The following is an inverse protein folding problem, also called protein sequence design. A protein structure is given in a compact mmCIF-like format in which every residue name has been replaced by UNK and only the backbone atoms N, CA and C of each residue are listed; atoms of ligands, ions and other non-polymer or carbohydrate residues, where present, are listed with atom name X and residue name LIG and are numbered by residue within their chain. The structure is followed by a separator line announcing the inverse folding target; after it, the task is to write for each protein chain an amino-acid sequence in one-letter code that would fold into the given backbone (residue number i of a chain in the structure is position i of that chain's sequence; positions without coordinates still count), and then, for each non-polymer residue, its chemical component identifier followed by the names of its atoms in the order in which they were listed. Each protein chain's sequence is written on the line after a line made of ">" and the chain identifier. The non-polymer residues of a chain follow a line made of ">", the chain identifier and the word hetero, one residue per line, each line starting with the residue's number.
data_IF_632363638771
#
_entry.id   IF_632363638771
#
_cell.length_a   1.000
_cell.length_b   1.000
_cell.length_c   1.000
_cell.angle_alpha   90.00
_cell.angle_beta   90.00
_cell.angle_gamma   90.00
#
_symmetry.space_group_name_H-M   'P 1'
#
loop_
_entity.id
_entity.type
_entity.pdbx_description
1 polymer ?
#
# COMPACT_ATOMS: atom_id res chain seq x y z
N UNK A 1 11.36 5.29 34.86
CA UNK A 1 10.75 4.24 33.65
C UNK A 1 11.53 4.37 32.52
N UNK A 2 11.33 3.37 31.91
CA UNK A 2 12.39 2.99 30.92
C UNK A 2 11.50 2.52 29.60
N UNK A 3 11.94 2.21 28.87
CA UNK A 3 11.71 1.74 27.42
C UNK A 3 12.23 1.01 26.92
N UNK A 4 11.50 -0.74 26.61
CA UNK A 4 12.65 -1.82 26.33
C UNK A 4 11.54 -2.20 24.71
N UNK A 5 12.36 -2.98 23.98
CA UNK A 5 11.96 -3.48 23.19
C UNK A 5 11.25 -4.76 23.49
N UNK A 6 10.43 -5.35 23.04
CA UNK A 6 9.00 -6.51 23.55
C UNK A 6 9.42 -7.43 22.13
N UNK A 7 9.47 -8.77 22.61
CA UNK A 7 10.16 -9.96 21.74
C UNK A 7 8.89 -10.46 21.58
N UNK A 8 8.82 -11.37 20.26
CA UNK A 8 7.65 -12.13 19.60
C UNK A 8 7.43 -13.41 20.66
N UNK A 9 8.12 -13.55 21.20
CA UNK A 9 8.04 -14.70 22.81
C UNK A 9 7.86 -14.57 23.40
N UNK A 10 7.55 -13.04 23.99
CA UNK A 10 7.22 -12.35 25.39
C UNK A 10 6.03 -12.07 25.37
N UNK A 11 4.93 -13.07 25.54
CA UNK A 11 3.54 -13.27 25.47
C UNK A 11 2.94 -12.30 26.78
N UNK A 12 3.68 -12.56 27.95
CA UNK A 12 3.04 -11.45 28.92
C UNK A 12 3.19 -10.50 28.48
N UNK A 13 4.54 -9.35 28.23
CA UNK A 13 3.96 -7.78 27.73
C UNK A 13 3.24 -7.82 26.58
N UNK A 14 3.10 -8.98 26.01
CA UNK A 14 2.84 -8.58 24.49
C UNK A 14 0.94 -8.99 25.20
N UNK A 15 0.38 -9.11 25.87
CA UNK A 15 -0.88 -9.50 26.61
C UNK A 15 -1.12 -7.59 27.26
N UNK A 16 -0.20 -7.67 27.66
CA UNK A 16 -0.24 -6.05 28.77
C UNK A 16 -0.37 -5.00 27.58
N UNK A 17 0.46 -5.22 26.68
CA UNK A 17 0.26 -4.12 25.21
C UNK A 17 -1.21 -4.13 24.23
N UNK A 18 -1.67 -5.74 24.61
CA UNK A 18 -3.35 -5.34 23.97
C UNK A 18 -3.57 -5.05 24.70
N UNK A 19 -3.68 -5.22 25.84
CA UNK A 19 -4.76 -4.76 27.04
C UNK A 19 -4.95 -3.15 26.93
N UNK A 20 -3.83 -2.28 27.21
CA UNK A 20 -3.25 -0.92 26.69
C UNK A 20 -3.87 -0.35 25.28
N UNK A 21 -3.60 -0.88 24.45
CA UNK A 21 -4.05 -0.53 22.93
C UNK A 21 -5.70 -0.86 22.86
N UNK A 22 -6.30 -2.00 23.66
CA UNK A 22 -7.56 -1.78 23.93
C UNK A 22 -8.40 -0.98 24.86
N UNK A 23 -7.83 -0.69 25.49
CA UNK A 23 -8.10 0.29 26.76
C UNK A 23 -8.50 2.00 25.84
N UNK A 24 -7.25 1.97 25.06
CA UNK A 24 -7.16 3.35 24.08
C UNK A 24 -7.84 3.12 23.11
N UNK A 25 -8.69 2.53 22.32
CA UNK A 25 -9.46 2.13 21.54
C UNK A 25 -8.41 1.84 19.81
N UNK A 26 -7.44 1.23 20.52
CA UNK A 26 -6.78 1.02 19.05
C UNK A 26 -6.61 -0.48 18.74
N UNK A 27 -6.54 -0.98 17.81
CA UNK A 27 -6.34 -2.57 17.74
C UNK A 27 -5.02 -2.78 17.17
N UNK A 28 -4.55 -3.92 17.56
CA UNK A 28 -2.97 -4.42 17.35
C UNK A 28 -3.30 -4.37 15.47
N UNK A 29 -1.89 -4.13 15.37
CA UNK A 29 -1.79 -4.33 13.62
C UNK A 29 -1.00 -5.75 14.03
N UNK A 30 -1.58 -6.73 12.73
CA UNK A 30 -1.05 -7.69 12.40
C UNK A 30 0.46 -8.23 11.72
N UNK A 31 0.96 -6.72 11.67
CA UNK A 31 2.35 -6.59 10.56
C UNK A 31 3.13 -6.18 11.21
N UNK A 32 4.30 -6.20 12.18
CA UNK A 32 4.61 -5.59 13.04
C UNK A 32 6.01 -6.04 13.14
N UNK A 33 7.27 -5.27 12.76
CA UNK A 33 8.62 -5.89 12.79
C UNK A 33 9.68 -4.96 14.00
N UNK A 34 8.80 -4.28 14.79
CA UNK A 34 9.17 -3.81 16.05
C UNK A 34 8.26 -3.75 16.65
N UNK A 35 8.55 -3.61 18.22
CA UNK A 35 7.39 -2.90 19.17
C UNK A 35 8.38 -3.14 20.31
N UNK A 36 8.17 -1.49 21.11
CA UNK A 36 8.81 -1.23 22.41
C UNK A 36 7.39 -0.64 23.35
N UNK A 37 7.66 -1.36 24.49
CA UNK A 37 7.07 -0.65 25.53
C UNK A 37 7.75 -0.02 26.38
N UNK A 38 7.08 0.95 27.21
CA UNK A 38 7.53 2.00 28.52
C UNK A 38 6.99 1.35 29.78
N UNK A 39 7.75 0.76 30.92
CA UNK A 39 7.70 0.61 32.04
C UNK A 39 7.46 1.95 33.13
N UNK A 40 6.63 1.80 33.55
CA UNK A 40 6.76 2.15 35.02
C UNK A 40 7.59 1.47 36.02
N UNK A 41 7.85 2.11 37.63
CA UNK A 41 8.60 1.58 38.99
C UNK A 41 7.98 -0.05 39.18
N UNK A 42 6.33 -0.21 38.70
CA UNK A 42 5.89 -1.30 39.00
C UNK A 42 5.91 -2.39 38.14
N UNK A 43 6.53 -2.12 37.06
CA UNK A 43 6.39 -2.89 35.66
C UNK A 43 5.19 -3.08 35.32
N UNK A 44 4.42 -2.44 35.28
CA UNK A 44 3.20 -1.45 34.63
C UNK A 44 3.60 -1.30 33.17
N UNK A 45 2.74 -1.42 32.03
CA UNK A 45 3.15 -0.70 30.78
C UNK A 45 2.32 0.28 30.64
N UNK A 46 2.79 1.50 30.52
CA UNK A 46 2.41 3.18 30.59
C UNK A 46 2.13 3.53 29.11
N UNK A 47 3.09 3.13 28.36
CA UNK A 47 2.95 3.49 26.95
C UNK A 47 3.53 2.04 25.98
N UNK A 48 3.14 2.58 24.29
CA UNK A 48 3.73 1.75 23.59
C UNK A 48 3.83 2.12 22.21
N UNK A 49 4.45 1.44 21.43
CA UNK A 49 5.06 2.06 19.95
C UNK A 49 5.31 0.72 19.16
N UNK A 50 4.86 0.64 17.87
CA UNK A 50 5.28 0.07 16.86
C UNK A 50 6.23 0.80 15.84
N UNK A 51 6.58 -0.23 14.93
CA UNK A 51 7.07 -0.04 13.03
C UNK A 51 7.23 -1.00 12.77
N UNK A 52 6.37 -0.82 11.29
CA UNK A 52 6.56 -1.67 10.18
C UNK A 52 6.73 -1.03 9.18
N UNK A 53 8.10 -1.52 8.10
CA UNK A 53 9.10 -0.95 7.43
C UNK A 53 8.82 0.59 7.83
N UNK A 54 8.44 1.23 7.22
CA UNK A 54 8.94 3.21 7.62
C UNK A 54 8.10 3.27 7.99
N UNK A 55 6.69 2.92 8.87
CA UNK A 55 5.51 3.51 9.13
C UNK A 55 5.62 3.19 10.95
N UNK A 56 5.48 4.16 11.37
CA UNK A 56 4.80 4.24 13.01
C UNK A 56 3.88 3.79 12.99
N UNK A 57 3.42 2.78 14.54
CA UNK A 57 2.18 2.10 14.35
C UNK A 57 1.66 1.82 15.98
N UNK A 58 0.39 1.89 16.12
CA UNK A 58 0.17 1.19 17.29
C UNK A 58 0.71 1.96 18.47
N UNK A 59 0.80 3.09 18.56
CA UNK A 59 1.26 4.46 19.07
C UNK A 59 0.03 4.38 20.64
N UNK A 60 0.26 3.87 21.53
CA UNK A 60 -0.77 4.42 22.99
C UNK A 60 -0.25 4.89 24.18
N UNK A 61 -0.64 5.52 24.74
CA UNK A 61 -0.54 6.15 26.25
C UNK A 61 -1.43 5.50 27.38
N UNK A 62 -1.21 4.80 28.40
CA UNK A 62 -2.29 4.85 29.26
C UNK A 62 -2.56 6.63 30.11
N UNK A 63 -4.66 6.80 29.82
CA UNK A 63 -4.56 8.07 30.23
C UNK A 63 -4.50 8.08 31.37
N UNK A 64 -4.18 7.75 32.07
CA UNK A 64 -3.55 8.05 33.68
C UNK A 64 -2.41 8.90 33.84
N UNK A 65 -1.77 8.60 32.52
CA UNK A 65 -0.14 9.16 32.31
C UNK A 65 -0.24 10.09 31.04
N UNK A 66 -1.33 10.59 30.51
CA UNK A 66 -1.63 11.32 29.54
C UNK A 66 -1.01 12.93 30.21
N UNK A 67 0.14 13.92 28.95
CA UNK A 67 0.68 14.61 29.74
C UNK A 67 1.65 14.89 29.72
N UNK A 68 2.46 13.51 30.56
CA UNK A 68 3.92 13.25 31.35
C UNK A 68 5.16 13.44 30.08
N UNK A 69 4.55 13.58 28.91
CA UNK A 69 5.40 13.55 27.73
C UNK A 69 5.88 12.21 26.74
N UNK A 70 5.01 10.91 27.50
CA UNK A 70 5.49 9.20 27.61
C UNK A 70 5.42 9.11 26.10
N UNK A 71 4.45 10.04 25.35
CA UNK A 71 4.57 9.93 23.78
C UNK A 71 5.74 10.28 22.92
N UNK A 72 6.17 11.54 23.34
CA UNK A 72 7.67 12.00 23.00
C UNK A 72 8.37 10.98 22.76
N UNK A 73 8.85 10.52 24.11
CA UNK A 73 9.66 9.37 24.48
C UNK A 73 9.35 8.00 23.15
N UNK A 74 8.20 7.85 23.35
CA UNK A 74 8.09 6.68 22.67
C UNK A 74 8.14 6.65 21.05
N UNK A 75 7.72 8.00 20.56
CA UNK A 75 7.83 8.41 19.10
C UNK A 75 9.75 8.98 18.59
N UNK A 76 10.37 9.16 19.56
CA UNK A 76 11.58 9.29 19.38
C UNK A 76 12.21 8.31 19.41
N UNK A 77 11.96 7.18 20.49
CA UNK A 77 12.52 5.96 20.07
C UNK A 77 12.29 5.05 18.98
N UNK A 78 11.53 5.22 18.45
CA UNK A 78 10.91 4.61 16.92
C UNK A 78 11.26 5.59 16.35
N UNK A 79 11.56 6.63 16.03
CA UNK A 79 12.13 7.49 14.98
C UNK A 79 13.69 6.88 15.14
N UNK A 80 14.64 6.96 16.09
CA UNK A 80 15.85 6.42 16.54
C UNK A 80 16.53 5.20 15.94
N UNK A 81 15.39 4.24 16.16
CA UNK A 81 15.28 2.89 15.64
C UNK A 81 14.98 2.93 14.28
N UNK A 82 14.08 3.53 13.90
CA UNK A 82 14.09 3.27 11.98
C UNK A 82 15.26 4.14 11.48
N UNK A 83 15.79 5.00 11.97
CA UNK A 83 17.15 5.84 11.69
C UNK A 83 18.43 4.71 11.53
N UNK A 84 18.29 3.99 12.32
CA UNK A 84 19.22 3.13 13.08
C UNK A 84 19.44 1.99 11.83
N UNK A 85 18.09 1.76 11.40
CA UNK A 85 17.73 0.69 9.78
C UNK A 85 18.31 1.76 8.71
N UNK A 86 18.56 2.54 8.47
CA UNK A 86 18.51 3.63 7.24
C UNK A 86 17.40 4.28 7.06
N UNK A 87 16.07 4.33 7.64
CA UNK A 87 15.02 4.45 7.34
C UNK A 87 14.51 5.98 7.41
N UNK A 88 14.61 6.92 6.77
CA UNK A 88 14.90 8.31 7.14
C UNK A 88 13.40 8.97 6.75
N UNK A 89 12.70 8.45 6.18
CA UNK A 89 11.24 9.01 5.75
C UNK A 89 10.33 8.10 6.19
N UNK A 90 9.84 8.59 7.34
CA UNK A 90 8.78 8.05 7.91
C UNK A 90 7.28 8.32 7.76
N UNK A 91 6.14 7.46 8.12
CA UNK A 91 5.31 7.68 7.58
C UNK A 91 4.13 7.64 9.32
N UNK A 92 2.97 7.89 9.15
CA UNK A 92 2.27 7.63 10.27
C UNK A 92 0.92 8.05 10.09
N UNK A 93 0.24 7.02 10.56
CA UNK A 93 -1.11 7.38 10.12
C UNK A 93 -2.35 7.71 12.26
N UNK A 94 -2.98 8.63 11.87
CA UNK A 94 -3.61 9.04 13.04
C UNK A 94 -5.30 9.57 13.21
N UNK A 95 -5.55 9.77 13.62
CA UNK A 95 -7.01 10.12 14.23
C UNK A 95 -6.76 12.31 14.66
N UNK A 96 -7.54 12.90 13.97
CA UNK A 96 -7.55 14.07 13.32
C UNK A 96 -7.13 14.85 15.34
N UNK A 97 -8.16 14.41 16.37
CA UNK A 97 -7.65 15.17 17.53
C UNK A 97 -6.23 15.18 17.61
N UNK A 98 -5.50 13.86 17.00
CA UNK A 98 -4.18 13.88 17.50
C UNK A 98 -3.10 14.65 16.42
N UNK A 99 -3.45 15.10 15.54
CA UNK A 99 -2.74 15.90 14.56
C UNK A 99 -1.79 16.85 15.05
N UNK A 100 -1.97 17.82 15.92
CA UNK A 100 -1.38 18.61 16.11
C UNK A 100 -0.47 18.30 16.69
N UNK A 101 -0.72 17.01 17.90
CA UNK A 101 0.61 16.44 18.63
C UNK A 101 1.63 16.06 17.60
N UNK A 102 1.21 15.41 16.49
CA UNK A 102 2.66 14.63 15.76
C UNK A 102 3.01 15.71 15.17
N UNK A 103 2.75 16.81 14.90
CA UNK A 103 2.92 18.37 13.85
C UNK A 103 3.90 18.59 14.72
N UNK A 104 4.10 18.45 15.67
CA UNK A 104 4.79 19.13 17.11
C UNK A 104 6.24 18.33 17.25
N UNK A 105 6.28 16.76 16.74
CA UNK A 105 6.75 16.14 16.18
C UNK A 105 7.35 16.31 15.19
N UNK A 106 7.34 16.83 14.13
CA UNK A 106 7.77 17.27 12.68
C UNK A 106 6.82 16.37 12.08
N UNK A 107 6.13 15.64 12.42
CA UNK A 107 5.15 15.27 10.93
C UNK A 107 4.50 16.05 10.33
N UNK A 108 4.40 16.06 9.25
CA UNK A 108 3.54 17.14 8.00
C UNK A 108 2.32 16.24 7.21
N UNK A 109 1.07 16.99 7.07
CA UNK A 109 -0.04 16.41 6.63
C UNK A 109 0.47 15.87 5.44
N UNK A 110 -0.27 14.62 4.76
CA UNK A 110 -0.08 14.36 3.04
C UNK A 110 -1.42 14.49 3.04
N UNK A 111 -2.81 13.89 3.42
CA UNK A 111 -3.95 14.08 3.43
C UNK A 111 -4.61 14.05 4.77
N UNK A 112 -6.09 14.07 4.99
CA UNK A 112 -6.97 14.51 6.05
C UNK A 112 -8.28 13.98 6.24
N UNK A 113 -8.54 12.80 5.95
CA UNK A 113 -9.96 12.26 6.03
C UNK A 113 -10.73 13.15 7.34
N UNK A 114 -11.94 13.95 7.19
CA UNK A 114 -12.00 14.59 8.14
C UNK A 114 -13.31 13.58 8.95
N UNK A 115 -13.22 13.69 10.54
CA UNK A 115 -13.26 12.66 10.68
C UNK A 115 -12.82 10.92 11.30
N UNK A 116 -12.44 10.72 9.98
CA UNK A 116 -11.41 9.41 9.88
C UNK A 116 -9.97 9.10 10.44
N UNK A 117 -9.41 9.69 9.37
CA UNK A 117 -7.82 9.34 9.51
C UNK A 117 -7.08 10.47 8.71
N UNK A 118 -6.05 10.67 9.62
CA UNK A 118 -4.47 11.72 8.78
C UNK A 118 -3.16 10.90 8.52
N UNK A 119 -2.64 10.79 7.37
CA UNK A 119 -1.87 10.70 6.51
C UNK A 119 -0.66 11.28 7.01
N UNK A 120 0.21 11.15 7.42
CA UNK A 120 1.20 12.04 7.35
C UNK A 120 3.37 11.72 7.48
N UNK A 121 3.71 12.46 6.89
CA UNK A 121 5.24 11.89 6.80
C UNK A 121 6.05 12.88 7.93
N UNK A 122 7.60 12.22 8.58
CA UNK A 122 8.29 13.27 9.05
C UNK A 122 9.44 14.01 8.47
N UNK A 123 9.00 14.30 6.67
CA UNK A 123 9.80 14.86 5.23
C UNK A 123 8.30 16.59 5.37
N UNK A 124 8.92 17.42 5.33
CA UNK A 124 8.31 18.83 5.27
C UNK A 124 7.56 18.76 3.75
N UNK A 125 8.58 18.32 3.00
CA UNK A 125 8.28 18.25 1.34
C UNK A 125 8.20 17.40 0.68
N UNK A 126 8.30 16.14 1.15
CA UNK A 126 8.56 14.60 0.64
C UNK A 126 7.06 14.47 -0.46
N UNK A 127 6.11 14.58 0.06
CA UNK A 127 4.70 14.73 -1.05
C UNK A 127 5.11 15.15 -2.04
N UNK A 128 5.40 16.93 -1.62
CA UNK A 128 5.22 17.93 -2.62
C UNK A 128 6.67 17.76 -3.96
N UNK A 129 7.72 16.90 -3.32
CA UNK A 129 8.38 16.72 -4.11
C UNK A 129 8.09 15.42 -4.83
N UNK A 130 7.50 14.36 -4.18
CA UNK A 130 6.93 13.22 -5.41
C UNK A 130 6.07 14.10 -6.11
N UNK A 131 5.13 14.94 -5.89
CA UNK A 131 4.40 15.32 -6.99
C UNK A 131 5.16 16.36 -7.90
N UNK A 132 5.95 16.98 -7.41
CA UNK A 132 6.90 17.87 -8.70
C UNK A 132 7.76 16.87 -9.62
N UNK A 133 8.02 15.37 -8.99
CA UNK A 133 9.14 14.75 -9.85
C UNK A 133 8.19 14.16 -10.83
N UNK A 134 6.64 13.82 -10.19
CA UNK A 134 5.70 13.56 -11.43
C UNK A 134 5.02 14.50 -12.56
N UNK A 135 5.04 15.96 -11.86
CA UNK A 135 4.90 16.72 -12.94
C UNK A 135 5.93 17.28 -14.26
N UNK A 136 7.52 16.28 -14.22
CA UNK A 136 8.06 16.42 -15.52
C UNK A 136 7.75 15.51 -16.40
N UNK A 137 6.52 14.29 -16.14
CA UNK A 137 6.31 13.92 -17.32
C UNK A 137 4.84 14.18 -17.85
N UNK A 138 4.33 15.83 -17.05
CA UNK A 138 3.38 16.26 -18.11
C UNK A 138 3.17 16.02 -19.18
N UNK A 139 2.19 15.42 -19.45
CA UNK A 139 1.82 15.94 -21.15
C UNK A 139 0.71 16.32 -21.63
N UNK A 140 0.61 17.08 -22.78
CA UNK A 140 -1.13 17.61 -23.28
C UNK A 140 -1.98 16.34 -23.48
N UNK A 141 -2.72 16.23 -23.21
CA UNK A 141 -3.65 15.15 -24.13
C UNK A 141 -5.73 15.83 -23.81
N UNK A 142 -6.34 16.07 -24.54
CA UNK A 142 -7.93 15.76 -24.03
C UNK A 142 -8.27 14.67 -22.87
N UNK A 143 -8.22 13.41 -23.08
CA UNK A 143 -8.34 12.13 -22.20
C UNK A 143 -6.89 11.63 -21.90
N UNK A 144 -6.65 11.85 -20.78
CA UNK A 144 -5.42 11.15 -20.22
C UNK A 144 -5.94 10.56 -18.64
N UNK A 145 -5.15 9.18 -18.95
CA UNK A 145 -5.80 8.10 -18.63
C UNK A 145 -5.07 7.48 -17.25
N UNK A 146 -5.56 6.90 -16.46
CA UNK A 146 -4.48 6.42 -15.49
C UNK A 146 -5.05 5.14 -15.17
N UNK A 147 -3.74 4.31 -14.66
CA UNK A 147 -4.36 2.85 -13.94
C UNK A 147 -3.23 2.71 -12.88
N UNK A 148 -3.30 1.89 -11.91
CA UNK A 148 -2.70 1.65 -10.86
C UNK A 148 -2.23 -0.14 -11.03
N UNK A 149 -1.81 -0.74 -10.58
CA UNK A 149 -1.55 -1.94 -10.78
C UNK A 149 -0.14 -2.54 -9.93
N UNK A 150 0.00 -3.59 -9.16
CA UNK A 150 0.48 -4.23 -8.70
C UNK A 150 1.41 -5.20 -9.60
N UNK A 151 0.42 -5.70 -10.68
CA UNK A 151 1.38 -6.67 -11.47
C UNK A 151 2.08 -7.99 -10.89
N UNK A 152 1.87 -8.73 -10.10
CA UNK A 152 2.30 -9.74 -9.13
C UNK A 152 1.97 -11.05 -9.36
N UNK A 153 2.23 -12.09 -10.59
CA UNK A 153 3.39 -11.23 -11.86
C UNK A 153 2.33 -10.56 -13.08
N UNK A 154 3.15 -9.77 -13.78
CA UNK A 154 2.26 -9.31 -14.83
C UNK A 154 1.17 -10.47 -15.85
N UNK A 155 0.56 -10.09 -16.07
CA UNK A 155 -0.37 -11.00 -16.71
C UNK A 155 -1.22 -10.29 -18.22
N UNK A 156 -1.75 -11.19 -19.13
CA UNK A 156 -2.48 -10.69 -20.22
C UNK A 156 -3.68 -9.95 -20.24
N UNK A 157 -3.97 -10.14 -18.77
CA UNK A 157 -5.34 -9.88 -17.98
C UNK A 157 -5.08 -8.10 -18.08
N UNK A 158 -3.40 -7.94 -17.07
CA UNK A 158 -3.07 -6.64 -16.72
C UNK A 158 -2.70 -6.16 -18.22
N UNK A 159 -1.89 -6.37 -19.18
CA UNK A 159 -1.75 -5.95 -20.62
C UNK A 159 -2.87 -5.49 -21.44
N UNK A 160 -4.16 -6.20 -21.41
CA UNK A 160 -5.62 -6.01 -22.17
C UNK A 160 -6.12 -4.55 -21.48
N UNK A 161 -6.18 -4.79 -20.00
CA UNK A 161 -6.21 -3.40 -19.02
C UNK A 161 -5.25 -1.72 -19.19
N UNK A 162 -4.35 -2.28 -19.54
CA UNK A 162 -3.37 -1.54 -20.56
C UNK A 162 -4.09 -0.73 -21.80
N UNK A 163 -3.85 -2.11 -22.61
CA UNK A 163 -4.47 -1.35 -24.02
C UNK A 163 -6.00 -0.76 -24.22
N UNK A 164 -6.86 -1.78 -23.58
CA UNK A 164 -8.16 -0.99 -23.11
C UNK A 164 -8.49 0.68 -22.79
N UNK A 165 -7.35 0.85 -21.27
CA UNK A 165 -7.17 2.19 -21.43
C UNK A 165 -6.65 3.17 -22.49
N UNK A 166 -5.37 2.35 -23.26
CA UNK A 166 -5.04 3.22 -24.01
C UNK A 166 -5.57 3.68 -25.26
N UNK A 167 -6.45 2.80 -25.83
CA UNK A 167 -7.71 2.81 -26.95
C UNK A 167 -8.03 3.86 -26.46
N UNK A 168 -8.84 4.55 -25.73
CA UNK A 168 -9.41 5.02 -25.61
C UNK A 168 -9.08 6.63 -25.25
N UNK A 169 -7.79 6.76 -24.76
CA UNK A 169 -7.33 8.16 -24.35
C UNK A 169 -6.27 8.05 -24.97
N UNK A 170 -5.85 9.89 -25.21
CA UNK A 170 -4.16 9.92 -26.13
C UNK A 170 -3.52 9.49 -25.03
N UNK A 171 -2.85 9.93 -23.32
CA UNK A 171 -2.17 9.37 -22.56
C UNK A 171 -2.35 8.37 -21.75
N UNK A 172 -1.34 7.72 -21.42
CA UNK A 172 -1.74 6.87 -20.53
C UNK A 172 -0.87 6.99 -18.98
N UNK A 173 -1.22 7.18 -17.69
CA UNK A 173 -0.20 7.32 -16.78
C UNK A 173 -0.43 6.16 -15.92
N UNK A 174 0.61 5.15 -15.77
CA UNK A 174 0.83 3.85 -15.56
C UNK A 174 1.47 3.47 -14.08
N UNK A 175 0.42 3.57 -12.91
CA UNK A 175 1.33 3.35 -11.74
C UNK A 175 1.84 2.10 -11.57
N UNK A 176 3.02 2.10 -11.05
CA UNK A 176 3.01 0.30 -10.36
C UNK A 176 3.58 0.01 -8.91
N UNK A 177 2.84 -0.65 -8.34
CA UNK A 177 2.96 -0.56 -6.81
C UNK A 177 4.23 -1.08 -6.30
N UNK A 178 5.16 0.00 -5.62
CA UNK A 178 6.35 -0.26 -5.28
C UNK A 178 6.29 -0.86 -4.16
N UNK A 179 5.52 -1.38 -3.32
CA UNK A 179 5.40 -2.15 -2.07
C UNK A 179 6.46 -3.58 -2.31
N UNK A 180 7.11 -4.04 -1.34
CA UNK A 180 7.97 -5.33 -2.05
C UNK A 180 7.51 -6.24 -0.66
N UNK A 181 6.84 -6.28 -0.24
CA UNK A 181 5.62 -7.28 0.26
C UNK A 181 4.95 -8.31 -0.47
N UNK A 182 4.66 -8.04 -1.60
CA UNK A 182 4.70 -9.24 -3.06
C UNK A 182 5.41 -10.32 -3.37
N UNK A 183 5.20 -11.01 -3.87
CA UNK A 183 6.09 -12.07 -4.09
C UNK A 183 7.05 -12.38 -5.30
N UNK A 184 6.46 -11.71 -5.90
CA UNK A 184 7.61 -11.17 -6.94
C UNK A 184 8.15 -9.58 -6.75
N UNK A 185 9.27 -9.65 -6.52
CA UNK A 185 9.82 -8.06 -6.45
C UNK A 185 9.53 -7.45 -7.67
N UNK A 186 9.48 -5.89 -6.56
CA UNK A 186 9.42 -4.38 -7.18
C UNK A 186 10.02 -4.84 -8.88
N UNK A 187 11.10 -4.71 -8.81
CA UNK A 187 12.02 -4.42 -9.87
C UNK A 187 11.53 -5.15 -10.85
N UNK A 188 11.40 -6.58 -10.62
CA UNK A 188 11.18 -7.12 -11.49
C UNK A 188 9.41 -7.24 -12.41
N UNK A 189 8.62 -6.96 -11.36
CA UNK A 189 7.17 -6.62 -11.66
C UNK A 189 7.29 -5.20 -12.79
N UNK A 190 8.17 -3.94 -12.48
CA UNK A 190 8.28 -2.98 -12.95
C UNK A 190 9.00 -3.41 -14.35
N UNK A 191 9.89 -4.13 -14.82
CA UNK A 191 10.64 -4.68 -15.35
C UNK A 191 9.55 -5.48 -16.53
N UNK A 192 9.01 -6.70 -16.37
CA UNK A 192 7.83 -7.24 -16.62
C UNK A 192 6.77 -6.02 -17.14
N UNK A 193 6.16 -5.47 -16.56
CA UNK A 193 4.93 -3.94 -16.97
C UNK A 193 5.59 -3.14 -18.28
N UNK A 194 7.01 -3.07 -17.70
CA UNK A 194 7.63 -2.24 -19.14
C UNK A 194 7.69 -3.05 -20.93
N UNK A 195 8.31 -3.91 -20.33
CA UNK A 195 8.57 -4.81 -21.18
C UNK A 195 7.01 -5.44 -22.34
N UNK A 196 6.20 -6.27 -21.54
CA UNK A 196 4.98 -6.20 -21.83
C UNK A 196 4.38 -5.38 -22.65
N UNK A 197 4.74 -4.24 -22.27
CA UNK A 197 3.98 -3.41 -22.64
C UNK A 197 4.56 -1.95 -23.95
N UNK A 198 5.67 -2.29 -24.20
CA UNK A 198 6.76 -1.75 -24.90
C UNK A 198 6.49 -1.08 -26.06
N UNK A 199 5.89 -2.33 -26.92
CA UNK A 199 4.83 -1.91 -28.05
C UNK A 199 4.31 -0.66 -28.20
N UNK A 200 3.34 -0.22 -27.00
CA UNK A 200 2.00 0.68 -27.05
C UNK A 200 2.83 2.10 -27.26
N UNK A 201 2.81 2.75 -27.16
CA UNK A 201 2.98 4.43 -27.42
C UNK A 201 1.88 5.02 -26.39
N UNK A 202 2.78 6.45 -25.73
CA UNK A 202 1.54 7.16 -24.85
C UNK A 202 1.56 6.58 -23.63
N UNK A 203 2.60 5.88 -22.92
CA UNK A 203 2.35 5.19 -21.66
C UNK A 203 3.26 6.42 -21.16
N UNK A 204 3.18 6.63 -19.73
CA UNK A 204 3.94 7.64 -18.76
C UNK A 204 4.16 6.32 -17.74
N UNK A 205 5.63 5.78 -17.13
CA UNK A 205 5.13 4.97 -16.40
C UNK A 205 5.89 5.56 -14.96
N UNK A 206 5.19 5.43 -13.71
CA UNK A 206 5.74 6.14 -12.86
C UNK A 206 5.69 4.85 -11.40
N UNK A 207 6.39 5.22 -10.47
CA UNK A 207 6.27 4.76 -9.31
C UNK A 207 5.28 5.44 -7.97
N UNK A 208 4.70 4.31 -7.38
CA UNK A 208 4.06 4.87 -6.61
C UNK A 208 4.44 5.57 -5.33
N UNK A 209 5.74 5.33 -4.57
CA UNK A 209 6.76 5.68 -3.73
C UNK A 209 5.84 4.94 -2.69
N UNK A 210 6.05 5.64 -1.67
CA UNK A 210 5.32 4.55 -0.37
C UNK A 210 3.43 5.60 -0.12
N UNK A 211 3.50 6.37 -1.00
CA UNK A 211 2.03 7.37 -1.10
C UNK A 211 0.80 6.79 -1.48
N UNK A 212 0.71 5.83 -2.67
CA UNK A 212 -0.13 4.89 -2.37
C UNK A 212 -0.55 3.77 -2.02
N UNK A 213 -0.84 3.61 -1.04
CA UNK A 213 -1.51 2.40 0.28
C UNK A 213 -1.37 1.44 -0.19
N UNK A 214 -0.98 -0.26 -0.36
CA UNK A 214 -1.33 -1.36 -0.30
C UNK A 214 -2.53 -2.04 0.83
N UNK A 215 -3.03 -2.75 0.52
CA UNK A 215 -3.75 -3.27 1.96
C UNK A 215 -3.31 -4.29 2.53
N UNK A 216 -1.39 -4.52 2.37
CA UNK A 216 -0.51 -4.93 3.28
C UNK A 216 -0.07 -3.82 4.46
N UNK A 217 0.04 -2.18 3.88
CA UNK A 217 0.68 -1.35 4.44
C UNK A 217 -0.41 -0.24 5.43
N UNK A 218 -1.83 -0.64 5.01
CA UNK A 218 -2.60 0.43 5.76
C UNK A 218 -2.81 -0.14 7.00
N UNK A 219 -2.92 0.47 8.02
CA UNK A 219 -3.16 0.19 9.34
C UNK A 219 -4.57 0.35 9.66
N UNK A 220 -5.20 -0.79 10.29
CA UNK A 220 -6.05 -1.65 10.34
C UNK A 220 -6.94 -0.77 11.72
N UNK A 221 -5.84 -0.70 12.90
CA UNK A 221 -5.97 -0.23 14.29
C UNK A 221 -6.83 1.32 14.53
N UNK A 222 -7.47 1.61 13.78
CA UNK A 222 -8.54 2.84 13.96
C UNK A 222 -9.54 2.26 13.99
N UNK A 223 -10.05 1.04 13.60
CA UNK A 223 -11.51 0.90 12.93
C UNK A 223 -12.17 -0.48 13.78
N UNK A 224 -13.21 -0.62 13.32
CA UNK A 224 -14.05 -1.60 14.51
C UNK A 224 -14.57 -2.80 13.79
N UNK A 225 -14.87 -2.35 12.38
CA UNK A 225 -14.93 -3.26 11.17
C UNK A 225 -14.05 -3.10 10.20
N UNK A 226 -14.20 -4.46 9.74
CA UNK A 226 -13.30 -4.71 8.38
C UNK A 226 -13.90 -3.78 7.40
N UNK A 227 -14.90 -3.46 7.01
CA UNK A 227 -15.79 -2.56 6.12
C UNK A 227 -15.17 -1.50 5.69
N UNK A 228 -15.29 -0.80 7.23
CA UNK A 228 -15.32 0.54 8.15
C UNK A 228 -13.75 0.45 7.34
N UNK A 229 -12.75 -0.18 7.42
CA UNK A 229 -11.05 -0.25 7.19
C UNK A 229 -11.01 -0.03 5.83
N UNK A 230 -11.71 -0.99 5.18
CA UNK A 230 -11.62 -0.95 3.48
C UNK A 230 -11.61 0.61 3.27
N UNK A 231 -13.02 0.90 3.38
CA UNK A 231 -13.42 2.43 3.08
C UNK A 231 -12.86 3.44 3.54
N UNK A 232 -12.13 3.23 4.55
CA UNK A 232 -11.07 4.53 5.35
C UNK A 232 -10.32 4.16 4.35
N UNK A 233 -9.36 2.99 3.99
CA UNK A 233 -8.35 2.85 3.23
C UNK A 233 -8.76 3.34 1.71
N UNK A 234 -9.98 2.54 1.15
CA UNK A 234 -10.27 3.93 -0.44
C UNK A 234 -9.89 5.18 -0.11
N UNK A 235 -11.28 5.86 0.29
CA UNK A 235 -11.10 7.51 1.11
C UNK A 235 -9.68 7.95 1.01
N UNK A 236 -8.76 7.33 1.69
CA UNK A 236 -7.40 7.98 2.03
C UNK A 236 -6.90 7.99 0.48
N UNK A 237 -6.81 6.22 -0.22
CA UNK A 237 -5.74 6.57 -1.54
C UNK A 237 -6.31 7.45 -2.57
N UNK A 238 -8.13 7.91 -2.69
CA UNK A 238 -8.46 8.56 -3.56
C UNK A 238 -8.77 9.89 -3.31
N UNK A 239 -7.88 10.36 -2.21
CA UNK A 239 -7.31 11.75 -1.76
C UNK A 239 -6.18 12.00 -2.59
N UNK A 240 -4.87 10.95 -1.53
CA UNK A 240 -3.70 10.57 -2.64
C UNK A 240 -3.78 10.95 -3.97
N UNK A 241 -4.54 10.10 -4.50
CA UNK A 241 -4.77 10.25 -6.40
C UNK A 241 -4.92 11.44 -6.54
N UNK A 242 -6.20 11.88 -6.06
CA UNK A 242 -7.00 13.01 -6.79
C UNK A 242 -5.54 14.29 -6.39
N UNK A 243 -4.85 14.17 -5.69
CA UNK A 243 -3.44 15.27 -5.76
C UNK A 243 -2.90 14.73 -6.78
N UNK A 244 -2.32 13.49 -6.84
CA UNK A 244 -1.60 13.33 -8.19
C UNK A 244 -2.20 13.26 -9.66
N UNK A 245 -3.69 13.17 -9.70
CA UNK A 245 -4.67 13.54 -10.92
C UNK A 245 -4.53 14.93 -11.10
N UNK A 246 -4.64 15.33 -10.07
CA UNK A 246 -4.49 16.94 -10.37
C UNK A 246 -3.06 17.66 -11.03
N UNK A 247 -1.87 17.02 -10.83
CA UNK A 247 -0.62 17.56 -11.18
C UNK A 247 -0.53 16.86 -12.81
N UNK A 248 -1.03 15.60 -12.86
CA UNK A 248 -1.00 15.24 -14.39
C UNK A 248 -1.90 15.51 -15.22
N UNK A 249 -2.91 16.19 -14.94
CA UNK A 249 -4.37 16.79 -15.45
C UNK A 249 -4.98 15.23 -15.44
N UNK A 250 -5.09 13.79 -14.81
CA UNK A 250 -5.64 13.02 -15.18
C UNK A 250 -7.02 13.31 -14.96
N UNK A 251 -8.14 12.97 -15.75
CA UNK A 251 -9.64 12.90 -16.02
C UNK A 251 -10.28 11.30 -15.87
N UNK A 252 -9.36 10.40 -16.28
CA UNK A 252 -9.75 9.06 -16.22
C UNK A 252 -8.95 8.33 -15.21
N UNK A 253 -9.12 7.44 -14.59
CA UNK A 253 -9.36 6.56 -14.05
C UNK A 253 -9.80 5.04 -14.26
N UNK A 254 -9.19 3.65 -15.02
CA UNK A 254 -9.55 2.54 -14.97
C UNK A 254 -8.98 1.76 -14.09
N UNK A 255 -10.09 0.82 -13.91
CA UNK A 255 -9.43 0.02 -12.82
C UNK A 255 -9.89 -1.68 -13.22
N UNK A 256 -9.64 -3.19 -13.03
CA UNK A 256 -10.28 -3.91 -13.78
C UNK A 256 -11.41 -4.62 -12.57
N UNK A 257 -12.38 -4.96 -13.31
CA UNK A 257 -13.54 -5.68 -12.49
C UNK A 257 -12.91 -6.84 -11.52
N UNK A 258 -13.90 -6.83 -10.23
CA UNK A 258 -13.22 -8.07 -9.44
C UNK A 258 -14.70 -8.72 -8.85
N UNK A 259 -15.04 -9.39 -9.02
CA UNK A 259 -15.78 -10.71 -9.28
C UNK A 259 -16.07 -11.06 -7.33
N UNK A 260 -14.59 -11.45 -7.30
CA UNK A 260 -14.47 -12.19 -6.41
C UNK A 260 -13.93 -11.62 -4.92
N UNK A 261 -13.72 -10.23 -4.98
CA UNK A 261 -12.71 -9.88 -3.62
C UNK A 261 -13.27 -8.87 -3.20
N UNK A 262 -14.27 -9.22 -1.98
CA UNK A 262 -15.03 -7.91 -0.75
C UNK A 262 -14.33 -6.69 -1.15
N UNK A 263 -13.13 -6.89 -0.98
CA UNK A 263 -11.94 -5.66 -0.81
C UNK A 263 -12.16 -5.13 -2.15
N UNK A 264 -12.40 -5.02 -2.98
CA UNK A 264 -11.68 -4.88 -4.03
C UNK A 264 -12.96 -4.16 -4.48
N UNK A 265 -13.93 -4.66 -4.38
CA UNK A 265 -15.31 -4.36 -5.02
C UNK A 265 -15.72 -3.26 -3.82
N UNK A 266 -15.61 -3.14 -2.57
CA UNK A 266 -15.88 -2.27 -1.90
C UNK A 266 -14.67 -1.05 -2.53
N UNK A 267 -13.37 -0.68 -2.84
CA UNK A 267 -12.97 -0.06 -3.50
C UNK A 267 -13.40 0.61 -4.56
N UNK A 268 -13.91 -0.05 -5.50
CA UNK A 268 -14.26 -0.24 -6.96
C UNK A 268 -15.53 1.22 -6.32
N UNK A 269 -16.18 0.52 -5.91
CA UNK A 269 -17.60 1.19 -5.17
C UNK A 269 -17.31 2.62 -4.61
N UNK A 270 -16.23 3.08 -3.95
CA UNK A 270 -15.72 4.11 -3.48
C UNK A 270 -15.26 4.61 -4.40
N UNK A 271 -14.39 4.29 -5.65
CA UNK A 271 -13.70 5.16 -6.31
C UNK A 271 -14.78 5.52 -7.84
N UNK A 272 -15.89 4.53 -7.93
CA UNK A 272 -17.35 5.12 -8.86
C UNK A 272 -18.02 6.14 -8.40
N UNK A 273 -18.00 6.26 -6.73
CA UNK A 273 -18.95 7.29 -6.10
C UNK A 273 -17.82 8.79 -6.12
N UNK A 274 -16.98 8.53 -5.69
CA UNK A 274 -15.50 9.60 -5.28
C UNK A 274 -15.25 10.60 -6.69
N UNK A 275 -14.09 9.73 -7.10
CA UNK A 275 -13.49 9.77 -8.31
C UNK A 275 -14.38 11.39 -9.23
N UNK A 276 -15.70 10.94 -10.13
CA UNK A 276 -16.41 12.00 -10.09
C UNK A 276 -16.60 12.93 -9.80
N UNK A 277 -16.71 13.34 -8.07
CA UNK A 277 -16.70 14.39 -7.46
C UNK A 277 -15.34 15.16 -7.65
N UNK A 278 -14.34 14.65 -8.01
CA UNK A 278 -13.06 15.43 -8.70
C UNK A 278 -12.83 15.76 -9.87
N UNK A 279 -13.77 15.69 -10.85
CA UNK A 279 -14.17 15.57 -12.05
C UNK A 279 -12.91 14.49 -13.04
N UNK A 280 -12.94 13.56 -12.30
CA UNK A 280 -12.00 12.30 -12.57
C UNK A 280 -13.31 11.11 -13.39
N UNK A 281 -13.10 10.82 -14.21
CA UNK A 281 -14.90 9.54 -14.51
C UNK A 281 -13.50 8.13 -14.20
N UNK A 282 -14.11 7.19 -13.44
CA UNK A 282 -13.87 6.07 -12.84
C UNK A 282 -14.37 4.64 -13.94
N UNK A 283 -13.85 4.10 -14.72
CA UNK A 283 -13.53 3.30 -15.63
C UNK A 283 -13.77 1.83 -14.96
N UNK A 284 -14.65 0.83 -15.08
CA UNK A 284 -14.72 -0.32 -14.71
C UNK A 284 -14.36 -1.38 -15.70
N UNK A 285 -13.58 -2.04 -16.07
CA UNK A 285 -13.16 -2.81 -17.19
C UNK A 285 -13.43 -4.18 -16.70
N UNK A 286 -14.41 -4.89 -17.56
CA UNK A 286 -14.57 -6.55 -17.30
C UNK A 286 -13.04 -7.22 -17.99
N UNK A 287 -12.74 -8.28 -16.89
CA UNK A 287 -11.71 -9.36 -16.73
C UNK A 287 -11.40 -9.97 -18.00
N UNK A 288 -10.27 -9.93 -18.72
CA UNK A 288 -10.22 -10.57 -19.76
C UNK A 288 -9.99 -12.47 -19.66
N UNK A 289 -10.84 -12.93 -20.28
CA UNK A 289 -10.84 -14.01 -19.76
C UNK A 289 -10.08 -15.08 -21.18
N UNK A 290 -9.66 -16.69 -20.38
CA UNK A 290 -9.22 -17.51 -21.32
C UNK A 290 -10.01 -18.98 -20.87
N UNK A 291 -10.68 -19.40 -22.28
CA UNK A 291 -11.67 -20.29 -21.94
C UNK A 291 -12.71 -20.66 -20.80
N UNK A 292 -13.24 -19.67 -20.60
CA UNK A 292 -14.04 -18.97 -20.07
C UNK A 292 -13.46 -19.24 -18.27
N UNK A 293 -12.32 -19.23 -18.43
CA UNK A 293 -11.96 -18.23 -16.74
C UNK A 293 -11.15 -17.41 -16.62
N UNK A 294 -11.29 -16.98 -15.97
CA UNK A 294 -10.36 -15.40 -15.58
C UNK A 294 -8.91 -15.34 -15.58
N UNK A 295 -8.50 -14.36 -16.18
CA UNK A 295 -7.01 -14.58 -16.45
C UNK A 295 -6.53 -13.43 -14.91
N UNK A 296 -5.82 -14.13 -14.09
CA UNK A 296 -5.54 -13.60 -12.70
C UNK A 296 -4.19 -13.98 -12.49
N UNK A 297 -3.28 -12.64 -11.73
CA UNK A 297 -2.37 -13.16 -11.57
C UNK A 297 -2.16 -13.90 -9.96
N UNK A 298 -3.16 -14.54 -9.54
CA UNK A 298 -3.50 -15.49 -8.49
C UNK A 298 -3.16 -16.79 -9.27
N UNK A 299 -3.88 -17.03 -10.07
CA UNK A 299 -3.79 -18.52 -10.69
C UNK A 299 -2.67 -18.42 -11.43
N UNK A 300 -1.63 -17.49 -12.12
CA UNK A 300 -0.36 -17.89 -12.63
C UNK A 300 0.47 -17.70 -11.55
N UNK A 301 0.37 -17.49 -10.56
CA UNK A 301 1.32 -18.04 -9.17
C UNK A 301 0.57 -19.42 -8.64
N UNK A 302 -0.73 -19.62 -8.97
CA UNK A 302 -0.72 -20.99 -8.49
C UNK A 302 -0.04 -22.45 -9.48
N UNK A 303 -0.23 -21.71 -10.69
CA UNK A 303 0.27 -22.96 -11.97
C UNK A 303 1.70 -22.82 -11.40
N UNK A 304 2.60 -21.70 -11.75
CA UNK A 304 3.84 -21.57 -10.93
C UNK A 304 4.46 -22.72 -9.60
N UNK A 305 3.61 -23.00 -8.62
CA UNK A 305 3.56 -23.39 -7.57
C UNK A 305 3.64 -24.51 -7.58
N UNK A 306 2.71 -25.22 -8.38
CA UNK A 306 2.49 -26.73 -8.99
C UNK A 306 3.06 -26.94 -9.74
N UNK A 307 4.20 -26.24 -10.64
CA UNK A 307 5.43 -27.02 -11.20
C UNK A 307 4.99 -26.80 -13.16
N UNK A 308 3.68 -26.53 -13.30
CA UNK A 308 3.58 -26.73 -14.47
C UNK A 308 3.95 -25.38 -15.61
N UNK A 309 4.42 -24.84 -15.84
CA UNK A 309 5.28 -23.59 -16.37
C UNK A 309 5.04 -22.98 -17.66
N UNK A 310 4.81 -24.37 -18.70
CA UNK A 310 4.03 -24.10 -19.54
C UNK A 310 2.69 -23.86 -19.58
N UNK A 311 1.71 -23.82 -18.78
CA UNK A 311 0.63 -23.69 -18.89
C UNK A 311 0.42 -22.02 -18.42
N UNK A 312 1.47 -21.35 -18.04
CA UNK A 312 1.63 -19.97 -18.10
C UNK A 312 1.32 -19.33 -19.55
N UNK A 313 1.51 -20.13 -20.32
CA UNK A 313 1.65 -19.18 -22.16
C UNK A 313 0.51 -18.82 -23.12
N UNK A 314 -0.57 -19.22 -21.76
CA UNK A 314 -2.02 -18.19 -22.97
C UNK A 314 -2.59 -17.52 -21.55
N UNK A 315 -1.72 -17.19 -20.08
CA UNK A 315 -2.15 -16.44 -19.46
C UNK A 315 -1.00 -15.30 -19.10
N UNK A 316 0.05 -15.21 -19.75
CA UNK A 316 0.81 -13.89 -19.28
C UNK A 316 1.58 -13.36 -20.69
N UNK A 317 2.15 -12.38 -21.02
CA UNK A 317 2.71 -11.82 -21.82
C UNK A 317 4.26 -12.68 -22.01
N UNK A 318 4.51 -12.75 -23.52
CA UNK A 318 5.76 -13.46 -23.47
C UNK A 318 7.16 -13.16 -22.76
N UNK A 319 7.55 -11.94 -22.56
CA UNK A 319 8.48 -11.27 -21.95
C UNK A 319 7.98 -11.96 -20.48
N UNK A 320 6.90 -11.92 -19.54
CA UNK A 320 6.56 -12.47 -18.37
C UNK A 320 6.89 -14.15 -18.51
N UNK A 321 6.56 -14.70 -19.54
CA UNK A 321 7.03 -16.41 -19.93
C UNK A 321 8.01 -16.90 -19.68
N UNK A 322 9.27 -15.87 -20.70
CA UNK A 322 10.56 -16.02 -20.83
C UNK A 322 11.15 -15.85 -19.79
N UNK A 323 10.87 -14.97 -18.93
CA UNK A 323 11.37 -14.83 -17.07
C UNK A 323 10.66 -15.74 -16.02
N UNK A 324 9.78 -16.48 -16.30
CA UNK A 324 10.07 -17.25 -15.68
C UNK A 324 10.42 -18.99 -16.32
N UNK A 325 10.95 -18.96 -17.48
CA UNK A 325 11.64 -20.15 -17.91
C UNK A 325 13.26 -19.47 -17.88
N UNK A 326 13.66 -18.65 -17.36
CA UNK A 326 15.17 -18.12 -17.11
C UNK A 326 15.57 -18.57 -15.60
N UNK A 327 16.99 -18.40 -15.84
CA UNK A 327 17.54 -18.72 -14.36
C UNK A 327 17.17 -17.50 -13.23
N UNK A 328 17.11 -16.71 -13.63
CA UNK A 328 16.62 -14.88 -12.81
C UNK A 328 15.70 -15.17 -12.25
N UNK A 329 14.47 -16.55 -12.72
CA UNK A 329 13.46 -16.27 -11.81
C UNK A 329 13.68 -17.26 -10.68
N UNK A 330 14.59 -18.18 -10.64
CA UNK A 330 14.17 -18.89 -9.61
C UNK A 330 14.35 -18.61 -8.49
N UNK A 331 14.68 -17.80 -7.58
CA UNK A 331 14.40 -17.35 -6.84
C UNK A 331 13.03 -16.90 -6.03
N UNK A 332 12.99 -16.43 -7.28
CA UNK A 332 11.05 -16.01 -6.92
C UNK A 332 9.67 -16.91 -7.24
N UNK A 333 10.50 -18.32 -8.21
CA UNK A 333 10.05 -19.57 -7.97
C UNK A 333 9.86 -20.63 -6.78
N UNK A 334 11.13 -19.91 -6.53
CA UNK A 334 11.54 -21.17 -4.99
C UNK A 334 10.42 -20.26 -3.81
N UNK A 335 10.98 -18.82 -3.61
CA UNK A 335 9.52 -18.03 -2.76
C UNK A 335 8.41 -18.44 -2.68
N UNK A 336 7.40 -18.75 -4.10
CA UNK A 336 6.11 -18.92 -4.78
C UNK A 336 6.02 -20.60 -4.27
N UNK A 337 6.85 -20.97 -3.98
CA UNK A 337 6.76 -22.73 -3.90
C UNK A 337 6.77 -22.75 -2.37
N UNK A 338 7.62 -22.07 -1.55
CA UNK A 338 7.69 -21.96 -0.26
C UNK A 338 6.18 -21.61 0.97
N UNK A 339 5.46 -20.64 -0.33
CA UNK A 339 4.17 -20.37 0.13
C UNK A 339 2.83 -21.23 0.44
N UNK A 340 2.91 -21.37 1.95
CA UNK A 340 1.43 -22.19 2.12
C UNK A 340 0.18 -21.91 1.17
N UNK A 341 0.10 -20.27 1.33
CA UNK A 341 -1.18 -19.94 0.39
C UNK A 341 -0.16 -18.86 -0.87
N UNK A 342 -0.85 -18.88 -2.25
CA UNK A 342 -0.33 -17.93 -2.67
C UNK A 342 -1.64 -16.89 -3.88
N UNK A 343 -2.54 -17.20 -3.07
CA UNK A 343 -3.81 -16.46 -3.99
C UNK A 343 -4.00 -15.37 -3.57
N UNK A 344 -3.67 -14.86 -2.09
CA UNK A 344 -4.23 -13.44 -1.08
C UNK A 344 -2.45 -12.94 -1.30
N UNK A 345 -1.89 -11.81 -2.48
CA UNK A 345 -0.52 -11.28 -2.04
C UNK A 345 -1.11 -10.15 -2.66
#
# INVERSE_FOLDING_TARGET
>A
MYISKIYPNDKRSLKLIDELLTKEEIRKDKNLDYTCAMFDNDMNIVATGSCFKNTLRCLAVDNSHQGEGLMNEIVTHLIDYEFSRGLTHLFLYTKNKSMKFFRDLGFFEIVNIENQIVFMENKRTGFSDYLNNLKKDLKVGKNIASLIMNANPFTLGHQYLVEKALSENDILHLFIVSDDSSLVPFEVRKKLVIEGTKHLKNICYHETGDYIISSATFPSYFQKDEVAVIESQANLDIEVFTKIANVLNINRRYVGEEPNSLVTNIYNQTMLKKLPENNIECIVVPRKKYLDNVISASTVRQIIKNGNLEDLKNLVPETTYNYFLSDEAKSVIDKIRSQDNVIHY
#
